data_IF_070246593799
#
_entry.id   IF_070246593799
#
_cell.length_a   1.000
_cell.length_b   1.000
_cell.length_c   1.000
_cell.angle_alpha   90.00
_cell.angle_beta   90.00
_cell.angle_gamma   90.00
#
_symmetry.space_group_name_H-M   'P 1'
#
loop_
_entity.id
_entity.type
_entity.pdbx_description
1 polymer ?
#
# COMPACT_ATOMS: atom_id res chain seq x y z
N UNK A 1 13.51 -2.13 -0.06
CA UNK A 1 12.65 -3.85 0.48
C UNK A 1 12.25 -2.52 1.68
N UNK A 2 11.41 -1.51 1.26
CA UNK A 2 10.39 -1.08 2.12
C UNK A 2 9.03 -1.49 1.64
N UNK A 3 8.00 -1.67 2.34
CA UNK A 3 6.92 -3.50 2.16
C UNK A 3 5.60 -2.56 1.57
N UNK A 4 5.45 -3.25 0.60
CA UNK A 4 3.82 -2.30 0.41
C UNK A 4 2.83 -3.22 1.62
N UNK A 5 3.27 -3.82 2.06
CA UNK A 5 2.33 -4.55 3.28
C UNK A 5 2.47 -3.98 4.55
N UNK A 6 3.27 -3.02 4.57
CA UNK A 6 3.28 -1.94 5.76
C UNK A 6 2.64 -0.77 5.68
N UNK A 7 1.50 -1.12 6.74
CA UNK A 7 0.55 0.28 7.18
C UNK A 7 0.71 0.66 8.38
N UNK A 8 0.42 2.07 8.43
CA UNK A 8 0.99 3.39 9.22
C UNK A 8 -0.33 4.09 9.82
N UNK A 9 -0.52 4.44 10.36
CA UNK A 9 -1.23 5.18 11.32
C UNK A 9 -1.14 5.68 12.55
N UNK A 10 -1.93 7.23 12.71
CA UNK A 10 -1.19 7.79 13.64
C UNK A 10 -1.86 7.19 15.35
N UNK A 11 -1.32 6.99 16.25
CA UNK A 11 -2.10 6.55 17.39
C UNK A 11 -2.78 7.55 18.40
N UNK A 12 -3.91 7.00 17.81
CA UNK A 12 -5.19 7.75 19.31
C UNK A 12 -4.84 8.22 20.77
N UNK A 13 -3.60 8.16 21.36
CA UNK A 13 -3.64 8.46 22.31
C UNK A 13 -2.34 9.61 22.19
N UNK A 14 -1.00 9.07 21.53
CA UNK A 14 -0.18 9.64 21.60
C UNK A 14 0.47 10.33 20.59
N UNK A 15 -0.11 10.24 19.29
CA UNK A 15 -0.07 11.04 18.24
C UNK A 15 1.05 9.79 17.51
N UNK A 16 1.79 9.23 17.92
CA UNK A 16 2.88 8.59 17.94
C UNK A 16 2.48 7.83 16.47
N UNK A 17 3.37 7.79 15.32
CA UNK A 17 3.06 6.52 14.27
C UNK A 17 3.25 4.77 14.68
N UNK A 18 2.22 4.25 14.52
CA UNK A 18 2.01 2.83 14.67
C UNK A 18 2.19 2.29 13.18
N UNK A 19 2.99 1.56 13.29
CA UNK A 19 3.55 0.71 12.25
C UNK A 19 3.09 -0.68 12.00
N UNK A 20 2.70 -1.49 11.11
CA UNK A 20 2.37 -2.76 11.24
C UNK A 20 2.56 -3.74 9.77
N UNK A 21 2.68 -4.67 10.00
CA UNK A 21 3.01 -6.11 8.31
C UNK A 21 1.08 -6.49 8.43
N UNK A 22 0.70 -5.67 7.42
CA UNK A 22 -0.79 -7.06 7.28
C UNK A 22 -0.26 -8.17 6.80
N UNK A 23 0.63 -8.44 6.08
CA UNK A 23 0.57 -10.10 6.58
C UNK A 23 0.88 -10.73 7.57
N UNK A 24 1.31 -10.14 8.83
CA UNK A 24 1.36 -10.64 9.80
C UNK A 24 0.50 -10.47 10.78
N UNK A 25 -1.09 -10.10 10.42
CA UNK A 25 -2.20 -10.02 11.27
C UNK A 25 -2.84 -11.24 11.62
N UNK A 26 -2.87 -12.51 11.11
CA UNK A 26 -3.22 -13.74 11.04
C UNK A 26 -2.09 -14.49 12.55
N UNK A 27 -0.61 -13.78 12.92
CA UNK A 27 0.24 -13.92 13.70
C UNK A 27 0.14 -13.37 15.18
N UNK A 28 0.27 -11.89 15.03
CA UNK A 28 -0.29 -10.93 15.81
C UNK A 28 -1.68 -11.67 16.31
N UNK A 29 -1.63 -11.60 17.73
CA UNK A 29 -2.73 -12.11 18.40
C UNK A 29 -3.88 -11.57 18.20
N UNK A 30 -4.65 -10.62 17.07
CA UNK A 30 -5.44 -9.77 16.67
C UNK A 30 -4.90 -8.30 17.32
N UNK A 31 -3.86 -8.13 17.83
CA UNK A 31 -3.37 -6.88 18.43
C UNK A 31 -2.60 -6.22 17.85
N UNK A 32 -2.57 -5.03 17.73
CA UNK A 32 -1.14 -4.32 17.57
C UNK A 32 -0.97 -3.27 18.75
N UNK A 33 0.21 -2.59 19.16
CA UNK A 33 0.94 -2.28 20.11
C UNK A 33 1.09 -0.83 19.56
N UNK A 34 1.19 0.48 20.20
CA UNK A 34 1.81 1.38 19.96
C UNK A 34 3.34 1.77 20.39
N UNK A 35 4.22 1.86 19.75
CA UNK A 35 6.00 1.74 20.26
C UNK A 35 6.32 2.62 21.39
N UNK A 36 5.28 3.70 21.48
CA UNK A 36 5.21 5.27 22.42
C UNK A 36 4.48 4.71 23.66
N UNK A 37 3.44 4.76 23.90
CA UNK A 37 2.35 4.70 24.73
C UNK A 37 1.42 3.24 25.28
N UNK A 38 2.37 2.41 23.98
CA UNK A 38 1.97 1.27 24.77
C UNK A 38 0.47 0.64 24.39
N UNK A 39 -0.40 1.75 23.74
CA UNK A 39 -2.19 1.46 24.17
C UNK A 39 -1.99 0.16 22.98
N UNK A 40 -2.76 -0.93 23.15
CA UNK A 40 -3.34 -2.12 22.45
C UNK A 40 -4.53 -1.81 21.93
N UNK A 41 -4.51 -1.89 20.06
CA UNK A 41 -5.45 -1.92 19.32
C UNK A 41 -5.73 -3.56 18.95
N UNK A 42 -7.00 -3.88 19.76
CA UNK A 42 -7.28 -5.28 19.15
C UNK A 42 -8.68 -5.50 17.86
N UNK A 43 -8.42 -5.83 16.98
CA UNK A 43 -9.30 -5.88 16.17
C UNK A 43 -10.09 -7.15 16.30
N UNK A 44 -11.41 -6.29 16.69
CA UNK A 44 -12.75 -7.40 17.05
C UNK A 44 -13.72 -7.22 16.01
N UNK A 45 -13.65 -6.11 15.25
CA UNK A 45 -14.87 -6.12 14.00
C UNK A 45 -14.19 -6.99 12.89
N UNK A 46 -15.23 -8.00 12.84
CA UNK A 46 -15.21 -8.94 11.44
C UNK A 46 -14.83 -8.15 10.74
N UNK A 47 -15.96 -7.49 10.22
CA UNK A 47 -15.78 -6.38 9.02
C UNK A 47 -14.55 -5.71 8.40
N UNK A 48 -13.70 -5.26 9.64
CA UNK A 48 -12.60 -4.58 9.94
C UNK A 48 -11.11 -5.37 9.06
N UNK A 49 -11.35 -6.93 9.85
CA UNK A 49 -10.62 -8.04 9.80
C UNK A 49 -10.43 -8.58 8.52
N UNK A 50 -11.85 -9.09 8.12
CA UNK A 50 -12.20 -8.57 6.34
C UNK A 50 -11.96 -8.41 5.55
N UNK A 51 -11.55 -6.89 5.24
CA UNK A 51 -10.68 -5.72 4.72
C UNK A 51 -9.52 -5.51 4.92
N UNK A 52 -9.10 -5.95 5.72
CA UNK A 52 -7.68 -5.79 6.27
C UNK A 52 -6.95 -7.72 5.22
N UNK A 53 -8.15 -8.49 5.53
CA UNK A 53 -7.10 -9.85 5.04
C UNK A 53 -7.65 -9.78 3.50
N UNK A 54 -8.28 -9.14 2.94
CA UNK A 54 -9.00 -9.02 1.50
C UNK A 54 -7.42 -8.10 1.01
N UNK A 55 -6.95 -7.15 1.98
CA UNK A 55 -6.44 -5.98 1.52
C UNK A 55 -4.64 -6.86 1.34
N UNK A 56 -4.32 -7.20 2.52
CA UNK A 56 -3.24 -8.56 2.28
C UNK A 56 -3.35 -9.33 1.20
N UNK A 57 -3.96 -9.77 0.60
CA UNK A 57 -4.67 -10.98 -0.71
C UNK A 57 -4.38 -9.88 -2.26
N UNK A 58 -5.02 -8.77 -1.78
CA UNK A 58 -4.51 -7.84 -3.17
C UNK A 58 -3.10 -7.35 -3.10
N UNK A 59 -2.34 -7.00 -2.02
CA UNK A 59 -1.02 -7.01 -2.16
C UNK A 59 -0.22 -8.02 -2.28
N UNK A 60 -0.17 -9.46 -1.93
CA UNK A 60 0.32 -10.66 -2.34
C UNK A 60 -0.07 -10.61 -3.66
N UNK A 61 -1.09 -10.60 -4.62
CA UNK A 61 -1.30 -10.39 -6.07
C UNK A 61 -0.31 -9.59 -6.46
N UNK A 62 -0.55 -8.18 -5.83
CA UNK A 62 0.27 -7.40 -7.08
C UNK A 62 1.70 -7.48 -6.69
N UNK A 63 2.17 -8.57 -6.02
CA UNK A 63 3.84 -8.74 -5.94
C UNK A 63 3.99 -10.19 -6.77
N UNK A 64 2.94 -10.96 -7.02
CA UNK A 64 2.91 -12.34 -7.93
C UNK A 64 2.86 -11.72 -9.48
N UNK A 65 2.00 -10.99 -9.28
CA UNK A 65 1.46 -10.29 -10.73
C UNK A 65 2.89 -9.27 -11.54
N UNK A 66 3.91 -9.12 -10.75
CA UNK A 66 4.89 -8.37 -10.73
C UNK A 66 5.49 -8.29 -12.89
N UNK A 67 5.44 -9.52 -13.27
CA UNK A 67 6.21 -10.12 -14.27
C UNK A 67 5.25 -9.03 -15.30
N UNK A 68 3.71 -9.60 -15.48
CA UNK A 68 2.78 -8.29 -16.32
C UNK A 68 2.53 -7.14 -16.02
N UNK A 69 2.59 -6.68 -14.68
CA UNK A 69 2.48 -5.18 -14.79
C UNK A 69 3.24 -3.99 -15.17
N UNK A 70 4.37 -4.29 -15.91
CA UNK A 70 5.28 -3.86 -16.64
C UNK A 70 4.51 -3.80 -18.14
N UNK A 71 3.97 -4.87 -18.35
CA UNK A 71 3.38 -4.81 -19.62
C UNK A 71 2.06 -4.58 -19.89
N UNK A 72 1.05 -4.94 -18.71
CA UNK A 72 -0.05 -3.74 -18.92
C UNK A 72 -0.25 -2.41 -18.83
N UNK A 73 -0.92 -1.79 -19.54
CA UNK A 73 -1.54 -0.11 -19.63
C UNK A 73 -2.64 0.31 -19.02
N UNK A 74 -2.69 1.06 -18.92
CA UNK A 74 -4.58 2.07 -18.64
C UNK A 74 -4.45 3.24 -19.52
N UNK A 75 -5.15 3.28 -20.27
CA UNK A 75 -5.95 3.79 -20.93
C UNK A 75 -6.32 4.67 -20.89
N UNK A 76 -5.99 6.36 -20.99
CA UNK A 76 -7.20 7.45 -20.97
C UNK A 76 -7.66 7.93 -21.91
N UNK A 77 -8.56 7.91 -22.19
CA UNK A 77 -8.92 9.01 -23.28
C UNK A 77 -9.42 10.48 -22.84
N UNK A 78 -8.75 11.69 -23.21
CA UNK A 78 -9.22 12.85 -23.06
C UNK A 78 -9.37 13.20 -24.37
N UNK A 79 -10.55 14.02 -24.84
CA UNK A 79 -10.86 14.47 -25.65
C UNK A 79 -10.29 14.65 -27.19
N UNK A 80 -8.79 15.34 -27.07
CA UNK A 80 -7.93 15.37 -28.51
C UNK A 80 -6.84 14.10 -28.15
N UNK A 81 -7.05 13.45 -26.81
CA UNK A 81 -5.54 12.65 -26.83
C UNK A 81 -5.72 11.05 -26.25
N UNK A 82 -4.92 9.93 -26.48
CA UNK A 82 -5.53 9.58 -26.19
C UNK A 82 -3.62 8.96 -24.94
N UNK A 83 -3.70 8.72 -23.81
CA UNK A 83 -2.53 8.30 -23.12
C UNK A 83 -2.66 6.95 -22.48
N UNK A 84 -1.72 6.12 -22.49
CA UNK A 84 -1.01 5.50 -22.01
C UNK A 84 -0.65 5.07 -20.96
N UNK A 85 -1.15 4.29 -19.55
CA UNK A 85 0.14 4.66 -18.41
C UNK A 85 0.41 3.25 -18.12
N UNK A 86 1.53 2.96 -17.75
CA UNK A 86 1.97 1.44 -17.62
C UNK A 86 1.09 1.61 -16.48
N UNK A 87 0.29 0.23 -15.96
CA UNK A 87 -0.12 -0.39 -14.58
C UNK A 87 1.20 -0.12 -13.69
N UNK A 88 1.97 -0.26 -13.34
CA UNK A 88 2.98 0.09 -12.65
C UNK A 88 3.52 1.31 -12.23
N UNK A 89 3.12 2.41 -12.90
CA UNK A 89 3.45 3.38 -12.51
C UNK A 89 2.15 4.03 -11.70
N UNK A 90 0.83 3.46 -11.71
CA UNK A 90 -0.15 3.63 -10.82
C UNK A 90 0.39 3.46 -8.94
N UNK A 91 1.13 2.44 -9.35
CA UNK A 91 1.28 1.85 -8.10
C UNK A 91 2.30 2.01 -7.06
N UNK A 92 3.49 3.12 -8.25
CA UNK A 92 4.79 3.25 -7.42
C UNK A 92 4.61 5.08 -7.15
N UNK A 93 4.04 5.50 -8.37
CA UNK A 93 4.35 6.73 -8.18
C UNK A 93 2.97 7.81 -8.12
N UNK A 94 1.90 6.84 -7.76
CA UNK A 94 0.56 7.78 -7.02
C UNK A 94 0.69 6.90 -5.71
N UNK A 95 0.11 8.51 -4.85
CA UNK A 95 -0.14 8.00 -3.30
C UNK A 95 -1.06 6.78 -3.15
N UNK A 96 -1.55 5.62 -2.73
CA UNK A 96 -2.50 5.22 -2.55
C UNK A 96 -2.77 5.12 -0.86
N UNK A 97 -3.96 4.97 -0.48
CA UNK A 97 -4.77 4.92 0.24
C UNK A 97 -6.00 3.83 0.95
N UNK A 98 -5.57 3.58 2.08
CA UNK A 98 -6.69 2.38 2.32
C UNK A 98 -7.54 3.42 3.86
N UNK A 99 -8.36 3.18 3.45
CA UNK A 99 -9.31 4.25 4.58
C UNK A 99 -10.39 2.96 5.13
N UNK A 100 -10.61 3.14 6.61
CA UNK A 100 -11.00 1.81 7.20
C UNK A 100 -11.92 2.94 8.53
N UNK A 101 -12.87 2.33 8.98
CA UNK A 101 -12.91 2.57 10.63
C UNK A 101 -12.32 1.77 11.29
N UNK A 102 -11.81 2.56 12.54
CA UNK A 102 -11.26 1.58 13.51
C UNK A 102 -12.00 2.04 15.23
N UNK A 103 -12.85 1.22 15.16
CA UNK A 103 -13.85 1.87 16.25
C UNK A 103 -14.74 2.90 15.71
N UNK A 104 -14.88 4.08 16.28
CA UNK A 104 -16.13 4.84 15.76
C UNK A 104 -14.91 5.83 14.86
N UNK A 105 -13.86 5.74 14.24
CA UNK A 105 -12.78 6.51 13.71
C UNK A 105 -12.61 6.53 12.42
N UNK A 106 -12.80 7.14 11.48
CA UNK A 106 -12.46 6.75 10.00
C UNK A 106 -10.74 6.79 10.23
N UNK A 107 -9.93 6.23 9.39
CA UNK A 107 -8.16 6.25 9.58
C UNK A 107 -7.79 6.16 8.51
N UNK A 108 -6.99 6.78 7.63
CA UNK A 108 -6.54 6.61 6.67
C UNK A 108 -5.18 5.78 6.22
N UNK A 109 -4.93 4.91 5.89
CA UNK A 109 -3.39 3.86 5.78
C UNK A 109 -3.07 4.30 4.41
N UNK A 110 -1.82 5.52 4.64
CA UNK A 110 -1.06 5.39 3.72
C UNK A 110 0.06 4.01 3.12
N UNK A 111 -0.52 3.41 1.65
CA UNK A 111 0.69 2.27 1.75
C UNK A 111 1.58 2.69 0.71
N UNK A 112 2.85 2.18 0.05
CA UNK A 112 3.28 1.82 -0.65
C UNK A 112 3.76 1.01 -1.53
N UNK A 113 3.78 0.39 -3.02
CA UNK A 113 4.58 -0.63 -3.35
C UNK A 113 5.45 0.23 -3.83
N UNK A 114 6.92 -0.53 -3.53
CA UNK A 114 7.98 0.24 -4.02
C UNK A 114 7.65 -0.36 -5.11
N UNK A 115 8.67 0.58 -6.82
CA UNK A 115 9.22 -0.48 -8.13
C UNK A 115 10.23 -1.39 -7.02
N UNK A 116 10.20 -2.63 -8.37
CA UNK A 116 11.86 -3.19 -8.56
C UNK A 116 12.58 -2.15 -9.17
N UNK A 117 13.59 -2.44 -8.44
CA UNK A 117 14.86 -2.04 -8.93
C UNK A 117 14.74 -1.97 -10.23
N UNK A 118 14.32 -1.30 -10.93
CA UNK A 118 14.92 -1.22 -12.15
C UNK A 118 13.77 -0.22 -13.11
N UNK A 119 14.67 0.61 -13.52
CA UNK A 119 14.61 1.99 -14.99
C UNK A 119 16.38 1.99 -14.47
N UNK A 120 16.59 1.52 -15.88
CA UNK A 120 18.27 2.35 -16.08
C UNK A 120 18.01 3.95 -16.71
N UNK A 121 18.99 4.82 -16.10
CA UNK A 121 18.77 6.25 -16.18
C UNK A 121 19.04 6.00 -17.98
N UNK A 122 18.14 7.06 -18.73
CA UNK A 122 18.19 6.87 -20.12
C UNK A 122 19.60 7.23 -20.36
N UNK A 123 20.52 6.41 -20.91
CA UNK A 123 22.12 6.98 -21.49
C UNK A 123 21.54 7.95 -22.57
N UNK A 124 21.87 9.34 -22.15
CA UNK A 124 22.04 10.52 -22.90
C UNK A 124 22.78 9.67 -24.39
N UNK A 125 21.62 9.62 -25.37
CA UNK A 125 22.44 9.75 -26.58
C UNK A 125 23.04 10.70 -27.19
N UNK A 126 24.22 10.89 -27.04
CA UNK A 126 25.16 11.66 -27.68
C UNK A 126 25.15 11.27 -29.07
N UNK A 127 24.39 12.47 -29.55
CA UNK A 127 24.30 12.30 -31.43
C UNK A 127 25.55 13.18 -31.24
N UNK A 128 26.46 12.22 -32.23
CA UNK A 128 27.84 13.18 -32.72
C UNK A 128 27.39 13.68 -33.81
#
# INVERSE_FOLDING_TARGET
MQKGHILQFDCQQCQQQVSFSIFELDQLSHSIQCPSCHKKYVFQDETLIRQLKKFALLCRQIIDSEEILGNTVVGIDLLDKHVKIPYKLLLTRFTSSLDLLIGDQPVSIRFRIEPLKDTPLEKEIHHV
#
